data_IF_210544092024
#
_entry.id   IF_210544092024
#
_cell.length_a   1.000
_cell.length_b   1.000
_cell.length_c   1.000
_cell.angle_alpha   90.00
_cell.angle_beta   90.00
_cell.angle_gamma   90.00
#
_symmetry.space_group_name_H-M   'P 1'
#
loop_
_entity.id
_entity.type
_entity.pdbx_description
1 polymer ?
#
# COMPACT_ATOMS: atom_id res chain seq x y z
N UNK A 1 37.25 14.48 -36.61
CA UNK A 1 36.28 14.54 -36.51
C UNK A 1 35.50 13.89 -34.98
N UNK A 2 36.42 12.75 -34.35
CA UNK A 2 35.90 11.61 -33.35
C UNK A 2 35.89 12.11 -32.07
N UNK A 3 36.74 13.39 -32.39
CA UNK A 3 36.41 13.65 -30.32
C UNK A 3 35.90 14.65 -30.32
N UNK A 4 35.13 15.01 -31.51
CA UNK A 4 33.87 16.08 -30.82
C UNK A 4 32.68 15.37 -31.26
N UNK A 5 32.59 14.16 -31.47
CA UNK A 5 31.85 12.89 -31.29
C UNK A 5 32.04 12.72 -30.22
N UNK A 6 32.95 12.24 -29.48
CA UNK A 6 33.38 11.91 -28.28
C UNK A 6 32.97 12.68 -27.21
N UNK A 7 33.03 14.24 -27.15
CA UNK A 7 32.98 15.44 -26.40
C UNK A 7 31.14 15.00 -26.50
N UNK A 8 30.66 15.12 -27.43
CA UNK A 8 28.82 15.63 -27.74
C UNK A 8 28.37 14.28 -26.85
N UNK A 9 28.78 13.07 -27.32
CA UNK A 9 28.51 11.76 -26.69
C UNK A 9 28.61 12.00 -24.88
N UNK A 10 29.79 12.45 -24.40
CA UNK A 10 29.98 12.58 -22.80
C UNK A 10 29.09 13.54 -21.98
N UNK A 11 29.09 14.66 -22.60
CA UNK A 11 27.70 15.74 -22.60
C UNK A 11 26.05 14.84 -22.56
N UNK A 12 26.11 15.10 -23.49
CA UNK A 12 24.70 13.92 -23.67
C UNK A 12 24.72 12.83 -22.43
N UNK A 13 25.40 12.51 -22.07
CA UNK A 13 25.34 11.05 -20.56
C UNK A 13 25.54 11.59 -19.97
N UNK A 14 26.35 12.72 -19.58
CA UNK A 14 25.72 13.59 -18.38
C UNK A 14 24.66 13.96 -18.16
N UNK A 15 24.31 14.89 -18.76
CA UNK A 15 22.95 15.92 -18.89
C UNK A 15 21.67 14.40 -18.70
N UNK A 16 22.10 13.37 -19.52
CA UNK A 16 20.72 12.42 -19.39
C UNK A 16 21.15 11.61 -17.52
N UNK A 17 21.92 11.56 -17.15
CA UNK A 17 22.50 11.35 -16.02
C UNK A 17 21.93 11.88 -14.82
N UNK A 18 22.12 12.98 -14.92
CA UNK A 18 21.58 14.08 -14.21
C UNK A 18 20.09 14.07 -13.66
N UNK A 19 19.22 14.14 -15.38
CA UNK A 19 17.79 14.01 -15.11
C UNK A 19 17.11 12.97 -14.55
N UNK A 20 18.23 11.58 -14.53
CA UNK A 20 17.67 10.56 -13.87
C UNK A 20 18.17 10.40 -12.83
N UNK A 21 19.31 11.42 -12.12
CA UNK A 21 18.99 11.52 -10.73
C UNK A 21 18.45 11.85 -9.87
N UNK A 22 17.61 10.98 -8.79
CA UNK A 22 16.38 11.54 -8.06
C UNK A 22 16.80 12.20 -7.43
N UNK A 23 16.33 13.31 -7.02
CA UNK A 23 16.93 14.48 -6.04
C UNK A 23 17.23 13.89 -5.34
N UNK A 24 18.49 13.81 -4.11
CA UNK A 24 19.00 13.09 -3.07
C UNK A 24 18.19 13.58 -2.08
N UNK A 25 17.44 12.30 -1.75
CA UNK A 25 16.24 12.57 -0.87
C UNK A 25 16.26 13.49 0.19
N UNK A 26 16.04 14.72 0.26
CA UNK A 26 15.69 15.83 1.62
C UNK A 26 16.03 14.73 2.57
N UNK A 27 16.65 14.59 3.50
CA UNK A 27 16.99 13.56 4.87
C UNK A 27 15.82 14.60 5.77
N UNK A 28 14.31 14.57 5.45
CA UNK A 28 13.59 14.87 6.28
C UNK A 28 13.43 13.28 6.91
N UNK A 29 13.67 13.24 8.44
CA UNK A 29 13.27 11.84 9.18
C UNK A 29 11.88 11.99 9.29
N UNK A 30 11.23 11.14 8.36
CA UNK A 30 9.91 10.67 8.56
C UNK A 30 9.20 10.81 9.96
N UNK A 31 7.94 11.51 10.26
CA UNK A 31 7.11 11.32 11.05
C UNK A 31 6.77 9.68 11.33
N UNK A 32 6.70 9.62 13.03
CA UNK A 32 5.59 8.57 13.34
C UNK A 32 4.54 7.97 12.40
N UNK A 33 3.68 9.18 12.07
CA UNK A 33 2.89 8.77 11.21
C UNK A 33 3.17 8.83 10.07
N UNK A 34 3.87 9.40 9.40
CA UNK A 34 4.16 8.69 7.56
C UNK A 34 5.20 7.53 7.87
N UNK A 35 5.69 6.91 8.43
CA UNK A 35 6.46 5.81 9.14
C UNK A 35 4.84 4.85 9.09
N UNK A 36 4.00 4.43 9.54
CA UNK A 36 3.05 4.29 10.01
C UNK A 36 2.34 3.74 8.54
N UNK A 37 2.14 5.03 7.88
CA UNK A 37 0.91 5.14 6.58
C UNK A 37 1.99 4.40 5.59
N UNK A 38 3.25 4.32 5.37
CA UNK A 38 4.72 4.29 4.48
C UNK A 38 4.02 2.71 4.77
N UNK A 39 4.61 2.50 6.13
CA UNK A 39 4.14 0.40 6.42
C UNK A 39 3.06 -0.08 6.05
N UNK A 40 1.53 0.61 6.45
CA UNK A 40 0.34 0.22 6.17
C UNK A 40 0.07 0.23 4.31
N UNK A 41 1.14 0.66 3.69
CA UNK A 41 0.56 1.07 2.26
C UNK A 41 1.90 -0.07 1.54
N UNK A 42 2.76 -0.35 1.94
CA UNK A 42 3.57 -1.60 1.32
C UNK A 42 3.32 -2.35 2.17
N UNK A 43 2.14 -2.71 3.23
CA UNK A 43 1.65 -4.09 3.38
C UNK A 43 0.63 -4.32 2.66
N UNK A 44 -0.25 -3.44 2.25
CA UNK A 44 -1.90 -3.67 1.14
C UNK A 44 -0.95 -4.26 0.31
N UNK A 45 -0.31 -3.59 -0.68
CA UNK A 45 0.70 -4.18 -2.01
C UNK A 45 1.20 -5.63 -1.75
N UNK A 46 1.24 -6.04 -0.25
CA UNK A 46 1.86 -7.92 -0.61
C UNK A 46 1.49 -9.26 -1.00
N UNK A 47 0.44 -8.58 -1.28
CA UNK A 47 -0.40 -9.50 -1.79
C UNK A 47 -0.97 -10.90 -0.74
N UNK A 48 -0.64 -10.47 0.44
CA UNK A 48 -1.05 -11.16 1.79
C UNK A 48 -2.20 -11.94 1.80
N UNK A 49 -2.24 -13.26 1.97
CA UNK A 49 -3.74 -13.74 3.02
C UNK A 49 -4.32 -13.06 3.63
N UNK A 50 -5.73 -13.05 4.05
CA UNK A 50 -6.47 -12.10 4.89
C UNK A 50 -5.86 -12.65 6.28
N UNK A 51 -5.70 -13.40 6.60
CA UNK A 51 -5.14 -13.89 8.01
C UNK A 51 -3.67 -13.07 8.38
N UNK A 52 -2.79 -13.36 7.22
CA UNK A 52 -1.56 -12.56 7.46
C UNK A 52 -1.60 -11.38 7.58
N UNK A 53 -2.29 -10.47 6.59
CA UNK A 53 -2.41 -9.11 6.69
C UNK A 53 -3.23 -8.48 7.61
N UNK A 54 -4.07 -8.80 8.43
CA UNK A 54 -4.49 -8.17 9.44
C UNK A 54 -3.68 -8.60 10.66
N UNK A 55 -2.99 -10.04 10.85
CA UNK A 55 -2.09 -10.06 11.92
C UNK A 55 -0.90 -8.92 12.01
N UNK A 56 -0.05 -8.93 10.63
CA UNK A 56 0.71 -7.75 10.09
C UNK A 56 0.33 -6.46 10.43
N UNK A 57 -1.07 -5.97 9.81
CA UNK A 57 -1.43 -4.71 10.20
C UNK A 57 -1.59 -4.25 11.79
N UNK A 58 -1.84 -5.81 12.47
CA UNK A 58 -2.34 -5.31 14.35
C UNK A 58 -1.17 -5.08 14.83
N UNK A 59 0.02 -5.56 14.08
CA UNK A 59 0.97 -5.43 14.79
C UNK A 59 2.07 -3.72 14.57
N UNK A 60 1.70 -3.20 13.19
CA UNK A 60 1.83 -2.05 12.82
C UNK A 60 1.35 -1.13 13.36
N UNK A 61 -0.27 -1.35 13.94
CA UNK A 61 -1.26 -0.60 14.64
C UNK A 61 -1.67 -0.70 15.95
N UNK A 62 -0.40 -1.59 16.55
CA UNK A 62 -0.84 -1.87 17.87
C UNK A 62 -2.33 -2.07 18.51
N UNK A 63 -2.96 -2.56 17.46
CA UNK A 63 -4.33 -3.03 18.15
C UNK A 63 -4.40 -4.70 18.30
N UNK A 64 -4.75 -4.82 19.47
CA UNK A 64 -4.65 -6.37 19.62
C UNK A 64 -5.13 -7.24 18.54
N UNK A 65 -4.67 -8.17 18.34
CA UNK A 65 -4.99 -9.29 17.05
C UNK A 65 -6.28 -9.69 17.71
N UNK A 66 -7.40 -9.45 17.31
CA UNK A 66 -8.66 -9.92 17.52
C UNK A 66 -8.64 -10.91 16.60
N UNK A 67 -8.86 -12.40 17.24
CA UNK A 67 -9.52 -13.34 15.85
C UNK A 67 -10.66 -12.98 15.56
N UNK A 68 -10.22 -12.59 14.05
CA UNK A 68 -11.90 -12.08 13.51
C UNK A 68 -12.41 -13.87 12.84
N UNK A 69 -12.66 -13.75 14.24
CA UNK A 69 -14.28 -14.82 14.36
C UNK A 69 -15.05 -14.42 13.39
N UNK A 70 -16.17 -14.74 12.59
CA UNK A 70 -17.08 -14.61 11.76
C UNK A 70 -17.93 -14.86 13.12
N UNK A 71 -18.61 -14.15 13.87
CA UNK A 71 -19.82 -14.00 14.66
C UNK A 71 -21.07 -14.76 13.96
N UNK A 72 -21.14 -15.80 14.57
CA UNK A 72 -22.34 -16.99 14.09
C UNK A 72 -23.47 -16.13 13.80
N UNK A 73 -23.68 -14.49 13.68
CA UNK A 73 -24.77 -14.16 13.15
C UNK A 73 -24.55 -13.67 11.53
N UNK A 74 -22.93 -13.68 11.12
CA UNK A 74 -22.85 -13.43 9.62
C UNK A 74 -23.09 -14.65 8.92
N UNK A 75 -24.02 -15.90 9.09
CA UNK A 75 -24.26 -16.90 8.44
C UNK A 75 -25.87 -15.95 8.04
N UNK A 76 -25.55 -14.91 6.94
CA UNK A 76 -26.86 -14.21 6.05
C UNK A 76 -27.12 -15.75 5.23
N UNK A 77 -27.90 -16.30 5.35
CA UNK A 77 -28.65 -17.02 4.54
C UNK A 77 -29.44 -16.59 3.53
N UNK A 78 -28.73 -16.94 2.26
CA UNK A 78 -28.84 -16.17 1.05
C UNK A 78 -30.86 -16.62 0.75
N UNK A 79 -31.40 -17.30 1.54
CA UNK A 79 -32.54 -18.36 1.96
C UNK A 79 -33.37 -17.70 2.57
N UNK A 80 -32.85 -16.83 3.72
CA UNK A 80 -33.54 -16.11 5.17
C UNK A 80 -34.34 -14.42 4.40
N UNK A 81 -35.21 -14.79 3.03
CA UNK A 81 -36.10 -13.87 2.74
C UNK A 81 -36.52 -12.95 3.53
N UNK A 82 -35.91 -12.06 3.77
CA UNK A 82 -36.73 -11.23 5.55
C UNK A 82 -38.10 -11.08 4.79
N UNK A 83 -38.98 -11.24 5.03
CA UNK A 83 -40.46 -11.41 4.56
C UNK A 83 -40.65 -9.78 5.76
N UNK A 84 -40.76 -8.74 4.80
CA UNK A 84 -41.12 -7.31 5.48
C UNK A 84 -42.62 -7.30 5.69
N UNK A 85 -43.29 -7.71 6.55
CA UNK A 85 -44.62 -7.46 7.14
C UNK A 85 -44.89 -6.62 7.43
N UNK A 86 -45.68 -5.67 6.20
CA UNK A 86 -46.20 -4.69 6.66
C UNK A 86 -46.32 -3.21 5.34
N UNK A 87 -46.01 -3.98 3.96
CA UNK A 87 -46.20 -3.22 2.67
C UNK A 87 -47.03 -4.16 1.90
N UNK A 88 -48.47 -2.92 2.04
CA UNK A 88 -49.50 -3.76 0.62
C UNK A 88 -48.90 -3.42 -0.27
N UNK A 89 -49.34 -4.26 -1.35
CA UNK A 89 -48.68 -4.27 -2.91
C UNK A 89 -49.98 -3.40 -3.70
#
# INVERSE_FOLDING_TARGET
MNRFLAVSLLIVSSVLAGCATHPSPELRPYTAEETKQLALEALSRRGLSFDEYQQQRAALTGQPQKPFGFDRQGEMNAERSVTLHGRPS
#
